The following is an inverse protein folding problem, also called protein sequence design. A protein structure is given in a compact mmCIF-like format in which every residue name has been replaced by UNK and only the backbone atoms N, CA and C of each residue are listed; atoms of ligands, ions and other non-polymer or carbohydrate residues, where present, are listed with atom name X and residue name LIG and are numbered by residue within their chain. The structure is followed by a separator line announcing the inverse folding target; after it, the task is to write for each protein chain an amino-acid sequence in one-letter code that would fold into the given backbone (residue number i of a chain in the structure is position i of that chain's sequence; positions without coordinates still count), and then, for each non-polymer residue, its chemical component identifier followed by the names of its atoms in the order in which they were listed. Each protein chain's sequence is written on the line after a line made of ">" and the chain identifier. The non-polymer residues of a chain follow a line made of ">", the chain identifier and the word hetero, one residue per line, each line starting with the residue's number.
data_IF_236698315199
#
_entry.id   IF_236698315199
#
_cell.length_a   1.000
_cell.length_b   1.000
_cell.length_c   1.000
_cell.angle_alpha   90.00
_cell.angle_beta   90.00
_cell.angle_gamma   90.00
#
_symmetry.space_group_name_H-M   'P 1'
#
loop_
_entity.id
_entity.type
_entity.pdbx_description
1 polymer ?
#
# COMPACT_ATOMS: atom_id res chain seq x y z
N UNK A 1 8.96 0.82 2.55
CA UNK A 1 9.92 1.70 3.21
C UNK A 1 9.36 2.44 3.92
N UNK A 2 8.64 3.29 3.53
CA UNK A 2 8.29 4.42 4.57
C UNK A 2 7.42 4.41 5.57
N UNK A 3 6.99 2.71 6.01
CA UNK A 3 6.65 2.83 7.47
C UNK A 3 8.13 2.27 8.29
N UNK A 4 8.96 1.42 7.88
CA UNK A 4 10.43 1.66 8.42
C UNK A 4 10.73 2.83 8.85
N UNK A 5 11.22 3.64 7.42
CA UNK A 5 12.30 4.72 7.98
C UNK A 5 11.09 6.04 8.64
N UNK A 6 9.80 6.00 9.39
CA UNK A 6 8.81 6.93 10.82
C UNK A 6 8.99 5.92 11.35
N UNK A 7 9.74 5.10 11.31
CA UNK A 7 10.39 4.04 13.04
C UNK A 7 11.46 4.43 13.36
N UNK A 8 11.95 5.00 12.37
CA UNK A 8 13.62 5.33 12.40
C UNK A 8 14.59 4.22 12.54
N UNK A 9 14.24 3.72 11.33
CA UNK A 9 15.16 2.45 10.77
C UNK A 9 15.80 3.35 9.38
N UNK A 10 16.80 3.07 9.81
CA UNK A 10 18.29 2.69 8.21
C UNK A 10 17.68 2.03 7.28
N UNK A 11 17.38 3.12 5.84
CA UNK A 11 17.06 2.31 4.89
C UNK A 11 17.96 2.70 3.89
N UNK A 12 18.49 1.75 3.08
CA UNK A 12 19.36 1.95 1.74
C UNK A 12 18.88 1.84 0.51
N UNK A 13 19.70 2.87 -0.70
CA UNK A 13 18.97 2.38 -1.74
C UNK A 13 20.19 1.69 -2.75
N UNK A 14 20.35 1.36 -3.18
CA UNK A 14 21.24 1.00 -4.42
C UNK A 14 21.08 2.07 -5.30
N UNK A 15 22.24 2.64 -5.71
CA UNK A 15 22.49 3.85 -6.89
C UNK A 15 22.90 2.96 -8.10
N UNK A 16 23.71 1.66 -8.07
CA UNK A 16 23.74 0.87 -9.36
C UNK A 16 23.42 -0.69 -9.14
N UNK A 17 23.58 -1.42 -10.33
CA UNK A 17 23.42 -2.58 -10.08
C UNK A 17 24.47 -3.35 -8.68
N UNK A 18 24.11 -4.23 -7.93
CA UNK A 18 24.95 -5.30 -7.77
C UNK A 18 24.86 -6.64 -7.08
N UNK A 19 25.45 -7.52 -6.99
CA UNK A 19 25.38 -9.08 -6.72
C UNK A 19 25.33 -9.70 -5.26
N UNK A 20 24.88 -10.26 -4.62
CA UNK A 20 25.10 -10.60 -3.45
C UNK A 20 24.96 -12.36 -3.26
N UNK A 21 25.33 -13.21 -3.03
CA UNK A 21 25.39 -14.42 -2.95
C UNK A 21 24.89 -15.11 -4.21
N UNK A 22 25.00 -14.61 -4.88
CA UNK A 22 24.96 -14.80 -6.60
C UNK A 22 24.12 -14.59 -7.47
N UNK A 23 23.26 -13.56 -6.26
CA UNK A 23 22.08 -12.91 -7.18
C UNK A 23 21.81 -11.73 -7.25
N UNK A 24 21.98 -11.08 -8.60
CA UNK A 24 21.95 -9.91 -9.00
C UNK A 24 20.55 -8.92 -8.79
N UNK A 25 21.06 -7.80 -8.13
CA UNK A 25 19.41 -6.87 -7.91
C UNK A 25 19.96 -5.24 -8.81
N UNK A 26 18.94 -4.49 -9.48
CA UNK A 26 18.91 -3.70 -10.11
C UNK A 26 19.33 -2.48 -9.11
N UNK A 27 19.59 -1.09 -10.23
CA UNK A 27 19.44 -0.12 -9.85
C UNK A 27 18.11 0.14 -8.61
N UNK A 28 17.89 1.17 -7.73
CA UNK A 28 16.94 1.45 -7.22
C UNK A 28 16.32 0.11 -6.21
N UNK A 29 16.84 -1.01 -5.48
CA UNK A 29 16.97 -2.03 -4.60
C UNK A 29 16.92 -1.30 -3.19
N UNK A 30 15.94 -1.76 -2.65
CA UNK A 30 16.19 -1.36 -1.01
C UNK A 30 16.63 -2.36 -0.64
N UNK A 31 17.73 -1.63 0.51
CA UNK A 31 18.35 -2.38 1.11
C UNK A 31 18.71 -1.98 2.87
N UNK A 32 18.06 -2.72 3.56
CA UNK A 32 17.87 -2.77 4.92
C UNK A 32 19.00 -3.77 6.29
N UNK A 33 19.71 -3.07 6.32
CA UNK A 33 20.99 -3.63 7.35
C UNK A 33 20.56 -3.61 8.73
N UNK A 34 20.28 -5.01 8.56
CA UNK A 34 20.19 -5.29 10.27
C UNK A 34 21.44 -4.74 11.51
N UNK A 35 23.01 -4.37 10.90
CA UNK A 35 23.36 -3.83 11.78
C UNK A 35 23.44 -2.00 11.94
N UNK A 36 22.24 -2.09 12.85
CA UNK A 36 21.68 -0.38 13.18
C UNK A 36 21.22 -0.99 14.47
N UNK A 37 20.30 0.06 15.38
CA UNK A 37 20.43 0.24 16.82
C UNK A 37 18.82 -0.54 16.59
N UNK A 38 17.99 -0.12 15.35
CA UNK A 38 17.10 -1.16 15.59
C UNK A 38 16.55 -2.34 14.90
N UNK A 39 17.88 -3.46 14.65
CA UNK A 39 18.28 -4.58 14.42
C UNK A 39 16.83 -5.55 15.04
N UNK A 40 16.12 -5.44 16.40
CA UNK A 40 15.06 -6.52 16.46
C UNK A 40 14.11 -5.82 16.00
N UNK A 41 13.66 -4.58 16.09
CA UNK A 41 12.29 -4.22 15.04
C UNK A 41 12.44 -4.64 13.90
N UNK A 42 13.07 -4.66 12.64
CA UNK A 42 13.67 -5.01 11.47
C UNK A 42 13.76 -6.59 11.43
N UNK A 43 13.74 -7.31 12.51
CA UNK A 43 13.63 -8.87 12.41
C UNK A 43 12.15 -8.47 13.05
N UNK A 44 11.49 -7.96 13.82
CA UNK A 44 9.93 -8.15 13.95
C UNK A 44 8.91 -7.90 12.57
N UNK A 45 9.67 -7.08 11.83
CA UNK A 45 8.67 -6.72 10.94
C UNK A 45 8.72 -7.25 9.83
N UNK A 46 10.13 -8.61 9.50
CA UNK A 46 10.12 -9.12 8.26
C UNK A 46 10.12 -10.70 8.88
N UNK A 47 10.92 -11.29 9.82
CA UNK A 47 10.89 -12.61 9.89
C UNK A 47 9.74 -13.50 10.84
N UNK A 48 9.37 -14.70 10.60
CA UNK A 48 7.89 -15.18 10.88
C UNK A 48 8.19 -14.87 12.59
N UNK A 49 7.11 -14.48 13.21
CA UNK A 49 7.19 -14.85 15.03
C UNK A 49 7.17 -16.32 15.02
N UNK A 50 7.72 -16.76 16.44
CA UNK A 50 7.37 -18.03 17.12
C UNK A 50 6.87 -17.70 18.43
N UNK A 51 5.61 -17.85 18.05
CA UNK A 51 4.84 -18.05 20.03
C UNK A 51 5.29 -18.87 20.15
N UNK A 52 6.01 -19.34 21.56
CA UNK A 52 6.25 -19.97 22.45
C UNK A 52 4.73 -21.11 23.01
N UNK A 53 5.00 -22.13 22.97
CA UNK A 53 4.05 -23.14 23.32
C UNK A 53 3.55 -22.64 25.42
N UNK A 54 2.50 -21.79 25.46
CA UNK A 54 2.09 -21.68 26.56
C UNK A 54 1.40 -22.47 27.27
N UNK A 55 1.64 -23.51 28.38
CA UNK A 55 1.48 -24.29 28.91
C UNK A 55 0.68 -24.09 30.32
N UNK A 56 -0.36 -24.05 30.76
CA UNK A 56 -0.92 -23.74 32.00
C UNK A 56 -0.49 -24.18 33.06
N UNK A 57 -0.64 -25.72 32.77
CA UNK A 57 -0.46 -26.89 33.90
C UNK A 57 0.48 -28.39 33.27
N UNK A 58 1.45 -29.22 33.59
CA UNK A 58 1.95 -30.24 32.70
C UNK A 58 0.47 -31.05 32.48
N UNK A 59 0.48 -31.79 31.31
CA UNK A 59 0.07 -32.03 30.26
C UNK A 59 -0.93 -31.23 30.05
N UNK A 60 -2.05 -30.34 30.15
CA UNK A 60 -2.45 -29.06 29.75
C UNK A 60 -1.93 -29.21 28.08
N UNK A 61 -3.23 -28.29 27.21
CA UNK A 61 -2.75 -28.13 25.90
C UNK A 61 -2.44 -26.95 26.02
N UNK A 62 -1.29 -26.32 24.92
CA UNK A 62 -1.06 -25.10 24.88
C UNK A 62 -2.29 -23.95 24.76
N UNK A 63 -1.77 -22.77 25.22
CA UNK A 63 -2.80 -21.71 24.68
C UNK A 63 -3.09 -21.31 23.67
N UNK A 64 -3.78 -21.34 22.77
CA UNK A 64 -3.93 -20.99 21.23
C UNK A 64 -3.37 -18.95 21.09
N UNK A 65 -2.49 -18.62 20.42
CA UNK A 65 -2.27 -17.17 20.37
C UNK A 65 -3.75 -16.89 19.67
N UNK A 66 -3.81 -15.29 20.57
CA UNK A 66 -4.76 -14.78 20.48
C UNK A 66 -4.64 -14.07 18.63
N UNK A 67 -6.24 -13.59 18.13
CA UNK A 67 -6.15 -13.13 16.68
C UNK A 67 -5.66 -12.71 15.93
N UNK A 68 -4.81 -11.88 17.40
CA UNK A 68 -3.68 -10.21 16.08
C UNK A 68 -2.47 -10.46 16.57
N UNK A 69 -2.16 -11.80 16.92
CA UNK A 69 -0.50 -13.09 16.77
C UNK A 69 0.37 -12.37 16.00
N UNK A 70 -0.27 -11.83 14.95
CA UNK A 70 1.18 -11.32 13.40
C UNK A 70 0.73 -10.20 13.22
N UNK A 71 2.45 -8.94 13.60
CA UNK A 71 2.54 -8.57 13.22
C UNK A 71 3.53 -8.11 12.29
N UNK A 72 4.23 -9.19 11.33
CA UNK A 72 5.30 -9.18 10.29
C UNK A 72 4.39 -8.20 9.55
N UNK A 73 4.96 -7.06 9.33
CA UNK A 73 4.33 -6.15 8.11
C UNK A 73 4.70 -6.38 7.15
N UNK A 74 5.93 -6.73 7.02
CA UNK A 74 6.60 -7.71 5.56
C UNK A 74 5.48 -8.35 4.59
N UNK A 75 5.01 -9.36 5.57
CA UNK A 75 3.62 -10.50 4.80
C UNK A 75 2.80 -9.70 4.56
N UNK A 76 1.77 -8.87 5.58
CA UNK A 76 0.76 -8.37 5.31
C UNK A 76 0.58 -7.49 4.59
N UNK A 77 1.65 -6.57 3.96
CA UNK A 77 2.01 -6.26 2.87
C UNK A 77 2.31 -7.36 1.68
N UNK A 78 2.64 -8.16 1.82
CA UNK A 78 2.97 -9.09 0.53
C UNK A 78 4.03 -8.74 -0.09
N UNK A 79 5.21 -8.70 0.77
CA UNK A 79 6.57 -8.00 0.05
C UNK A 79 7.02 -9.22 0.12
N UNK A 80 7.96 -9.37 -1.22
CA UNK A 80 9.09 -10.49 -1.18
C UNK A 80 10.13 -9.85 -1.20
N UNK A 81 11.20 -10.25 -0.46
CA UNK A 81 12.82 -10.23 -0.07
C UNK A 81 13.71 -11.22 0.54
N UNK A 82 14.40 -10.86 0.13
CA UNK A 82 15.99 -12.28 0.51
C UNK A 82 16.57 -11.52 1.73
N UNK A 83 16.75 -12.80 2.61
CA UNK A 83 17.20 -12.95 3.40
C UNK A 83 18.81 -13.56 3.38
N UNK A 84 19.89 -11.89 3.09
CA UNK A 84 21.08 -12.31 3.44
C UNK A 84 21.88 -12.59 4.79
N UNK A 85 22.41 -13.05 5.28
CA UNK A 85 22.90 -13.38 6.42
C UNK A 85 24.42 -12.85 6.86
N UNK A 86 25.07 -12.75 5.77
CA UNK A 86 26.39 -12.25 6.00
C UNK A 86 26.41 -10.74 5.99
N UNK A 87 27.15 -9.32 6.53
CA UNK A 87 27.27 -8.94 6.44
C UNK A 87 28.23 -8.38 4.54
N UNK A 88 27.29 -7.52 3.87
CA UNK A 88 27.93 -7.06 2.86
C UNK A 88 27.82 -5.67 2.21
N UNK A 89 28.72 -4.72 1.32
CA UNK A 89 28.57 -3.61 1.22
C UNK A 89 28.24 -3.64 -0.16
N UNK A 90 28.06 -2.10 -0.95
CA UNK A 90 27.78 -2.15 -2.56
C UNK A 90 27.84 -0.66 -2.65
N UNK A 91 26.33 -0.46 -3.62
CA UNK A 91 26.92 1.01 -4.17
C UNK A 91 26.03 1.43 -3.66
N UNK A 92 25.48 1.83 -2.47
CA UNK A 92 24.33 1.89 -1.23
C UNK A 92 24.57 3.35 -0.73
N UNK A 93 22.97 4.23 -0.95
CA UNK A 93 22.90 5.54 -0.40
C UNK A 93 22.45 5.34 0.30
N UNK A 94 21.89 5.87 1.86
CA UNK A 94 20.86 5.80 2.92
C UNK A 94 19.74 6.71 2.40
N UNK A 95 18.93 6.21 2.43
CA UNK A 95 17.78 7.08 2.09
C UNK A 95 17.36 8.22 3.19
N UNK A 96 17.75 9.73 3.00
CA UNK A 96 17.79 10.84 4.09
C UNK A 96 16.10 11.07 4.54
N UNK A 97 15.44 10.97 4.38
CA UNK A 97 13.60 10.97 4.64
C UNK A 97 12.74 10.22 4.10
N UNK A 98 11.22 9.39 3.78
CA UNK A 98 10.22 8.66 3.40
C UNK A 98 10.47 8.76 1.67
N UNK A 99 10.50 8.20 0.95
CA UNK A 99 10.71 8.02 -0.64
C UNK A 99 8.52 8.39 -1.24
N UNK A 100 8.83 9.05 -1.89
CA UNK A 100 7.88 9.59 -2.80
C UNK A 100 7.36 8.20 -3.46
N UNK A 101 6.06 7.65 -3.15
CA UNK A 101 5.27 6.30 -3.69
C UNK A 101 5.58 6.07 -5.23
N UNK A 102 5.28 5.77 -6.18
CA UNK A 102 5.76 5.12 -7.33
C UNK A 102 4.69 6.15 -7.77
N UNK A 103 4.46 6.92 -8.55
CA UNK A 103 3.69 7.41 -9.95
C UNK A 103 2.52 6.69 -9.78
N UNK A 104 1.48 6.96 -9.64
CA UNK A 104 -0.09 5.83 -10.44
C UNK A 104 -0.28 6.53 -11.52
N UNK A 105 -0.89 5.65 -12.20
CA UNK A 105 -1.33 6.22 -13.63
C UNK A 105 -2.45 7.59 -13.41
N UNK A 106 -2.44 8.62 -14.46
CA UNK A 106 -2.88 10.23 -14.58
C UNK A 106 -4.28 9.65 -15.27
N UNK A 107 -5.49 9.90 -15.31
CA UNK A 107 -6.40 9.90 -16.05
C UNK A 107 -6.56 10.83 -17.06
N UNK A 108 -7.46 10.14 -18.63
CA UNK A 108 -7.80 11.18 -19.14
C UNK A 108 -8.64 12.14 -18.98
N UNK A 109 -8.53 13.69 -19.16
CA UNK A 109 -9.59 15.04 -18.93
C UNK A 109 -10.52 14.77 -19.60
N UNK A 110 -11.18 15.57 -19.11
CA UNK A 110 -13.02 15.43 -19.93
C UNK A 110 -13.49 13.70 -20.08
N UNK A 111 -13.43 13.12 -19.06
CA UNK A 111 -14.45 12.22 -19.17
C UNK A 111 -15.50 12.36 -18.68
N UNK A 112 -16.90 11.42 -18.58
CA UNK A 112 -17.99 11.49 -18.07
C UNK A 112 -17.90 10.64 -16.32
N UNK A 113 -16.85 10.29 -16.00
CA UNK A 113 -16.33 9.41 -14.53
C UNK A 113 -15.12 9.02 -14.61
N UNK A 114 -14.56 8.54 -13.32
CA UNK A 114 -13.33 8.14 -12.66
C UNK A 114 -13.67 6.70 -12.27
N UNK A 115 -12.88 5.79 -12.29
CA UNK A 115 -12.91 4.39 -11.30
C UNK A 115 -11.22 4.24 -10.92
N UNK A 116 -11.51 3.88 -9.43
CA UNK A 116 -10.82 3.81 -8.72
C UNK A 116 -10.29 2.75 -7.90
N UNK A 117 -9.65 1.51 -8.00
CA UNK A 117 -9.84 0.31 -7.26
C UNK A 117 -9.73 0.75 -5.80
N UNK A 118 -10.47 -0.56 -4.87
CA UNK A 118 -10.69 -0.63 -3.86
C UNK A 118 -9.59 -1.72 -2.94
N UNK A 119 -9.07 -2.27 -3.82
CA UNK A 119 -7.50 -3.00 -3.02
C UNK A 119 -6.54 -2.32 -2.85
N UNK A 120 -6.42 -1.05 -3.00
CA UNK A 120 -4.97 0.14 -2.56
C UNK A 120 -5.65 0.64 -1.28
N UNK A 121 -4.76 1.06 -0.01
CA UNK A 121 -5.45 1.09 0.83
C UNK A 121 -5.12 2.77 0.65
N UNK A 122 -4.63 3.37 -0.05
CA UNK A 122 -4.69 4.84 -0.09
C UNK A 122 -6.06 5.06 -0.94
N UNK A 123 -6.73 4.24 -1.83
CA UNK A 123 -7.64 4.45 -2.30
C UNK A 123 -9.01 5.50 -1.29
N UNK A 124 -8.78 5.04 -0.02
CA UNK A 124 -9.48 5.89 1.00
C UNK A 124 -9.00 7.38 1.38
N UNK A 125 -7.91 7.62 1.21
CA UNK A 125 -7.65 9.03 0.93
C UNK A 125 -8.08 9.91 0.40
N UNK A 126 -8.30 9.45 -1.22
CA UNK A 126 -8.69 10.10 -1.97
C UNK A 126 -10.01 10.17 -2.35
N UNK A 127 -10.93 8.97 -1.32
CA UNK A 127 -12.11 9.22 -1.51
C UNK A 127 -12.50 10.09 -0.59
N UNK A 128 -11.93 9.83 0.54
CA UNK A 128 -12.29 11.64 1.91
C UNK A 128 -12.13 12.66 0.97
N UNK A 129 -10.68 12.91 0.16
CA UNK A 129 -10.12 13.92 -0.07
C UNK A 129 -11.49 14.72 -1.35
N UNK A 130 -11.62 13.65 -1.86
CA UNK A 130 -12.92 14.04 -3.27
C UNK A 130 -14.22 14.34 -2.51
N UNK A 131 -14.74 13.75 -1.24
CA UNK A 131 -16.09 14.27 -0.69
C UNK A 131 -15.51 15.24 -0.01
N UNK A 132 -14.45 15.71 0.77
CA UNK A 132 -14.40 16.91 1.32
C UNK A 132 -14.25 18.11 0.30
N UNK A 133 -14.70 17.88 -0.89
CA UNK A 133 -14.25 18.65 -2.22
C UNK A 133 -15.54 19.22 -2.33
N UNK A 134 -16.66 18.02 -2.37
CA UNK A 134 -18.19 18.15 -3.09
C UNK A 134 -18.47 17.29 -4.00
N UNK A 135 -17.31 16.71 -4.28
CA UNK A 135 -17.39 15.67 -5.25
C UNK A 135 -18.40 14.13 -4.65
N UNK A 136 -19.72 13.87 -5.60
CA UNK A 136 -20.13 12.32 -5.84
C UNK A 136 -19.27 11.08 -6.15
N UNK A 137 -19.41 9.92 -5.08
CA UNK A 137 -18.41 9.36 -5.02
C UNK A 137 -19.28 8.05 -4.75
N UNK A 138 -19.37 7.01 -5.66
CA UNK A 138 -20.54 5.82 -5.06
C UNK A 138 -19.45 4.74 -5.45
N UNK A 139 -19.82 3.72 -4.20
CA UNK A 139 -19.15 2.45 -4.09
C UNK A 139 -19.80 1.08 -4.87
N UNK A 140 -19.55 0.30 -6.10
CA UNK A 140 -20.21 -0.11 -7.17
C UNK A 140 -21.01 -1.79 -6.11
N UNK A 141 -21.86 -2.06 -5.59
CA UNK A 141 -22.28 -3.60 -5.40
C UNK A 141 -22.06 -4.51 -6.00
N UNK A 142 -21.95 -4.33 -7.30
CA UNK A 142 -21.57 -5.72 -8.14
C UNK A 142 -20.61 -5.30 -9.15
N UNK A 143 -19.97 -6.43 -9.92
CA UNK A 143 -18.99 -6.30 -10.96
C UNK A 143 -19.34 -5.13 -11.86
N UNK A 144 -18.44 -4.68 -12.61
CA UNK A 144 -18.60 -3.95 -13.27
C UNK A 144 -17.92 -3.83 -14.54
N UNK A 145 -18.18 -3.90 -16.08
CA UNK A 145 -17.16 -3.53 -16.88
C UNK A 145 -16.95 -2.26 -17.88
N UNK A 146 -16.13 -1.95 -17.33
CA UNK A 146 -16.04 -0.69 -17.59
C UNK A 146 -14.38 -0.37 -18.58
N UNK A 147 -14.54 0.71 -19.79
CA UNK A 147 -12.60 0.83 -20.05
C UNK A 147 -12.42 0.06 -20.36
N UNK A 148 -13.30 -1.24 -20.76
CA UNK A 148 -12.12 -2.41 -21.28
C UNK A 148 -12.01 -3.68 -19.83
N UNK A 149 -11.94 -3.47 -18.97
CA UNK A 149 -12.08 -4.27 -17.82
C UNK A 149 -13.32 -4.32 -17.00
N UNK A 150 -13.09 -5.67 -16.26
CA UNK A 150 -14.12 -5.64 -15.50
C UNK A 150 -13.75 -5.21 -14.37
N UNK A 151 -14.52 -4.88 -13.47
CA UNK A 151 -14.10 -4.28 -11.92
C UNK A 151 -15.05 -5.11 -10.90
N UNK A 152 -14.18 -5.39 -9.95
CA UNK A 152 -14.93 -5.83 -8.57
C UNK A 152 -15.74 -4.87 -8.13
N UNK A 153 -16.63 -5.93 -7.22
CA UNK A 153 -17.37 -5.16 -6.16
C UNK A 153 -16.54 -4.45 -5.14
N UNK A 154 -16.94 -3.21 -5.01
CA UNK A 154 -16.35 -2.14 -4.07
C UNK A 154 -16.00 -1.09 -4.46
N UNK A 155 -15.73 -1.61 -6.17
CA UNK A 155 -15.17 0.02 -6.95
C UNK A 155 -15.16 0.67 -6.48
N UNK A 156 -14.69 2.35 -6.35
CA UNK A 156 -15.25 3.77 -6.58
C UNK A 156 -15.01 4.16 -8.36
N UNK A 157 -16.57 4.62 -8.04
CA UNK A 157 -17.10 5.40 -9.21
C UNK A 157 -17.11 7.36 -8.49
N UNK A 158 -16.39 7.84 -9.38
CA UNK A 158 -16.27 9.45 -9.22
C UNK A 158 -16.82 10.25 -10.38
N UNK A 159 -17.85 10.62 -10.19
CA UNK A 159 -18.29 11.32 -11.23
C UNK A 159 -17.58 12.54 -11.35
N UNK A 160 -17.74 12.67 -13.14
CA UNK A 160 -16.97 13.96 -13.31
C UNK A 160 -17.32 15.25 -13.17
N UNK A 161 -16.24 16.36 -12.62
CA UNK A 161 -16.60 17.62 -12.76
C UNK A 161 -15.54 18.16 -13.02
N UNK A 162 -15.74 19.78 -13.39
CA UNK A 162 -14.84 20.54 -13.65
C UNK A 162 -13.41 20.33 -13.17
N UNK A 163 -13.20 20.31 -11.99
CA UNK A 163 -12.06 20.15 -11.38
C UNK A 163 -11.54 18.67 -11.07
N UNK A 164 -12.53 17.61 -11.23
CA UNK A 164 -12.36 16.34 -10.85
C UNK A 164 -10.60 15.90 -11.68
N UNK A 165 -10.21 16.18 -12.82
CA UNK A 165 -9.19 15.32 -13.67
C UNK A 165 -7.92 16.00 -12.97
N UNK A 166 -7.46 17.01 -12.56
CA UNK A 166 -6.72 18.04 -12.19
C UNK A 166 -6.21 17.52 -10.88
N UNK A 167 -7.52 17.17 -9.75
CA UNK A 167 -7.43 16.47 -8.97
C UNK A 167 -6.93 15.12 -8.12
N UNK A 168 -7.08 14.47 -9.43
CA UNK A 168 -6.84 13.18 -9.61
C UNK A 168 -6.02 12.95 -9.87
N UNK A 169 -5.24 13.78 -11.08
CA UNK A 169 -3.74 14.09 -11.33
C UNK A 169 -2.98 14.14 -10.11
N UNK A 170 -3.07 15.22 -9.60
CA UNK A 170 -2.47 15.48 -8.13
C UNK A 170 -2.45 14.23 -7.43
N UNK A 171 -3.09 13.62 -7.29
CA UNK A 171 -3.68 12.24 -6.48
C UNK A 171 -2.68 10.96 -6.71
N UNK A 172 -2.65 10.82 -7.85
CA UNK A 172 -1.83 9.75 -8.76
C UNK A 172 -0.58 10.25 -8.40
N UNK A 173 0.01 11.45 -8.54
CA UNK A 173 1.45 12.08 -8.08
C UNK A 173 1.97 11.95 -6.92
N UNK A 174 0.90 12.54 -5.67
CA UNK A 174 1.41 12.80 -5.04
C UNK A 174 1.16 11.33 -3.74
N UNK A 175 0.14 10.11 -3.99
CA UNK A 175 -0.32 9.02 -3.60
C UNK A 175 -0.14 7.71 -4.28
N UNK A 176 0.07 8.14 -5.33
CA UNK A 176 0.65 6.54 -6.05
C UNK A 176 -0.44 6.09 -6.71
N UNK A 177 -1.93 6.34 -6.65
CA UNK A 177 -2.95 5.95 -7.36
C UNK A 177 -3.28 5.79 -8.96
N UNK A 178 -3.56 4.65 -9.09
CA UNK A 178 -4.10 4.89 -10.57
C UNK A 178 -5.45 4.97 -10.54
N UNK A 179 -6.03 5.49 -11.68
CA UNK A 179 -7.01 6.29 -11.98
C UNK A 179 -7.18 5.69 -13.70
N UNK A 180 -8.88 5.58 -13.60
CA UNK A 180 -9.57 5.23 -15.34
C UNK A 180 -10.41 5.90 -15.49
N UNK A 181 -10.09 6.52 -16.54
CA UNK A 181 -11.28 7.13 -17.44
C UNK A 181 -12.26 6.73 -18.30
N UNK A 182 -13.56 6.63 -17.89
CA UNK A 182 -14.87 6.08 -17.98
C UNK A 182 -15.81 7.20 -19.23
N UNK A 183 -16.00 6.90 -20.31
CA UNK A 183 -16.94 7.84 -21.40
C UNK A 183 -18.40 7.22 -20.77
N UNK A 184 -18.85 6.46 -19.74
CA UNK A 184 -20.16 6.23 -19.29
C UNK A 184 -20.30 6.00 -17.70
N UNK A 185 -21.46 6.16 -17.18
CA UNK A 185 -21.89 5.91 -15.98
C UNK A 185 -21.74 4.94 -15.73
N UNK A 186 -21.37 3.38 -14.33
CA UNK A 186 -21.73 2.34 -14.46
C UNK A 186 -23.06 2.00 -14.12
N UNK A 187 -23.53 0.77 -15.15
CA UNK A 187 -24.81 0.55 -14.83
C UNK A 187 -24.91 -0.44 -13.42
N UNK A 188 -25.86 -0.52 -12.76
CA UNK A 188 -26.57 -1.48 -11.49
C UNK A 188 -26.17 -0.69 -10.21
N UNK A 189 -26.19 -1.30 -9.32
CA UNK A 189 -26.83 -0.77 -7.86
C UNK A 189 -25.28 -0.20 -7.50
N UNK A 190 -25.26 0.90 -6.73
CA UNK A 190 -23.71 1.74 -5.95
C UNK A 190 -24.51 2.39 -4.67
N UNK A 191 -23.28 2.29 -3.77
CA UNK A 191 -24.06 3.40 -2.66
C UNK A 191 -23.01 4.68 -3.04
N UNK A 192 -24.07 5.80 -2.92
CA UNK A 192 -23.37 7.15 -2.26
C UNK A 192 -22.61 7.23 -1.38
N UNK A 193 -21.43 7.47 -1.53
CA UNK A 193 -20.66 7.71 -0.12
C UNK A 193 -21.29 9.16 0.30
N UNK A 194 -21.22 9.23 1.43
CA UNK A 194 -21.15 10.66 2.55
C UNK A 194 -20.15 10.28 3.17
N UNK A 195 -19.97 11.79 3.78
CA UNK A 195 -18.82 12.15 4.59
C UNK A 195 -19.15 11.52 6.32
N UNK A 196 -18.53 10.72 6.75
CA UNK A 196 -18.51 9.97 7.52
C UNK A 196 -18.54 11.11 9.11
N UNK A 197 -19.32 11.02 9.89
CA UNK A 197 -19.18 11.38 11.46
C UNK A 197 -18.54 10.72 12.26
N UNK A 198 -17.53 11.45 12.85
CA UNK A 198 -16.63 10.34 14.03
C UNK A 198 -17.47 11.15 15.08
N UNK A 199 -17.89 10.02 15.92
CA UNK A 199 -18.62 10.66 17.35
C UNK A 199 -17.62 9.95 18.14
N UNK A 200 -17.34 11.19 19.20
CA UNK A 200 -16.06 11.02 20.28
C UNK A 200 -17.22 10.21 21.46
#
# INVERSE_FOLDING_TARGET
>A
MNALIECGVTVHQAVSPFTVVGKSYPVGSYVVKAAQAFRPHVRSMFEPQDYPDDIPYPGADPIPPYDSAGWTLAYDMGIEFDRVYEGFDGPFEELADVVDPPKGKIPQFNAEGYLLSPETNDAIVAVNRLIGTGHEIYRLKEPSELGGKVWPPGTYYIEAQSSTGYLLMKMAEDIGLDFVSVDTSPEGDALLLKPVRIGL
#
